data_IF_597589054585
#
_entry.id   IF_597589054585
#
_cell.length_a   1.000
_cell.length_b   1.000
_cell.length_c   1.000
_cell.angle_alpha   90.00
_cell.angle_beta   90.00
_cell.angle_gamma   90.00
#
_symmetry.space_group_name_H-M   'P 1'
#
loop_
_entity.id
_entity.type
_entity.pdbx_description
1 polymer ?
#
# COMPACT_ATOMS: atom_id res chain seq x y z
N UNK A 1 -18.96 34.88 -10.38
CA UNK A 1 -18.12 35.65 -10.74
C UNK A 1 -16.80 36.24 -10.21
N UNK A 2 -15.31 36.08 -11.24
CA UNK A 2 -14.03 36.58 -11.00
C UNK A 2 -14.14 35.50 -9.64
N UNK A 3 -12.44 34.88 -9.45
CA UNK A 3 -11.21 35.06 -10.35
C UNK A 3 -9.94 34.02 -10.31
N UNK A 4 -9.56 33.11 -10.51
CA UNK A 4 -8.60 33.16 -10.39
C UNK A 4 -7.23 33.71 -10.85
N UNK A 5 -5.95 33.80 -10.35
CA UNK A 5 -4.61 34.48 -10.14
C UNK A 5 -3.86 33.83 -9.26
N UNK A 6 -3.02 32.95 -9.27
CA UNK A 6 -1.89 32.38 -8.91
C UNK A 6 -1.03 33.46 -9.48
N UNK A 7 0.31 34.51 -9.03
CA UNK A 7 1.27 34.17 -9.38
C UNK A 7 2.20 33.89 -8.25
N UNK A 8 3.26 32.94 -7.83
CA UNK A 8 4.52 32.98 -8.25
C UNK A 8 5.57 33.77 -7.62
N UNK A 9 6.77 33.58 -7.21
CA UNK A 9 7.96 34.34 -7.06
C UNK A 9 7.95 33.80 -5.33
N UNK A 10 8.80 33.35 -4.99
CA UNK A 10 10.15 32.91 -4.97
C UNK A 10 10.71 33.57 -3.23
N UNK A 11 11.78 33.02 -3.19
CA UNK A 11 13.23 33.69 -2.35
C UNK A 11 13.07 34.03 -0.42
N UNK A 12 12.54 32.44 0.47
CA UNK A 12 13.19 32.71 1.38
C UNK A 12 13.06 31.64 2.27
N UNK A 13 14.15 30.60 2.52
CA UNK A 13 15.59 30.74 2.93
C UNK A 13 16.34 29.73 2.37
N UNK A 14 17.29 29.46 1.85
CA UNK A 14 18.61 28.64 1.83
C UNK A 14 19.41 28.80 3.11
N UNK A 15 18.95 28.10 3.95
CA UNK A 15 20.43 28.07 4.85
C UNK A 15 20.38 26.88 5.66
N UNK A 16 21.33 25.88 6.44
CA UNK A 16 21.02 25.25 8.18
C UNK A 16 20.67 23.81 7.57
N UNK A 17 21.64 23.10 7.54
CA UNK A 17 23.26 22.79 8.23
C UNK A 17 23.83 21.77 6.93
N UNK A 18 24.78 21.77 6.63
CA UNK A 18 25.62 20.67 5.90
C UNK A 18 25.97 20.23 7.53
N UNK A 19 26.79 19.02 6.95
CA UNK A 19 27.81 17.99 7.87
C UNK A 19 27.71 17.46 8.68
N UNK A 20 27.05 16.18 9.12
CA UNK A 20 28.11 15.37 10.17
C UNK A 20 28.00 14.08 9.62
N UNK A 21 28.73 13.24 8.92
CA UNK A 21 29.50 12.05 9.60
C UNK A 21 29.01 10.76 9.29
N UNK A 22 29.72 10.50 8.10
CA UNK A 22 29.89 8.76 7.79
C UNK A 22 30.50 8.20 9.29
N UNK A 23 30.00 7.27 9.89
CA UNK A 23 30.85 6.45 11.05
C UNK A 23 29.77 4.32 9.90
N UNK A 24 30.96 4.70 9.38
CA UNK A 24 30.60 3.10 9.37
C UNK A 24 31.26 2.39 10.65
N UNK A 25 30.44 1.36 10.52
CA UNK A 25 30.82 0.00 11.60
C UNK A 25 30.93 -1.36 10.71
N UNK A 26 32.39 -1.48 10.43
CA UNK A 26 32.93 -2.93 9.94
C UNK A 26 33.39 -3.68 11.27
N UNK A 27 31.55 -4.62 11.25
CA UNK A 27 32.13 -5.97 12.70
C UNK A 27 31.97 -7.40 11.48
N UNK A 28 33.82 -7.93 11.97
CA UNK A 28 33.55 -9.28 11.49
C UNK A 28 33.05 -10.17 12.22
N UNK A 29 33.51 -11.37 11.78
CA UNK A 29 32.88 -12.39 12.70
C UNK A 29 31.06 -13.14 12.35
N UNK A 30 31.58 -14.30 11.31
CA UNK A 30 31.63 -15.13 11.58
C UNK A 30 31.11 -16.77 12.67
N UNK A 31 30.74 -17.47 11.80
CA UNK A 31 29.74 -18.54 12.51
C UNK A 31 28.32 -19.30 11.91
N UNK A 32 28.82 -20.62 11.16
CA UNK A 32 28.04 -20.92 11.00
C UNK A 32 27.79 -22.23 12.26
N UNK A 33 26.05 -22.13 12.26
CA UNK A 33 25.68 -23.75 11.87
C UNK A 33 23.90 -23.57 12.42
N UNK A 34 23.59 -24.06 11.42
CA UNK A 34 21.77 -25.01 11.28
C UNK A 34 21.51 -25.33 12.35
N UNK A 35 19.99 -25.10 13.23
CA UNK A 35 19.55 -26.17 13.37
C UNK A 35 17.93 -25.67 13.14
N UNK A 36 17.39 -26.17 12.13
CA UNK A 36 15.86 -26.18 12.30
C UNK A 36 15.46 -27.31 13.23
N UNK A 37 14.55 -26.45 13.94
CA UNK A 37 13.36 -27.32 14.51
C UNK A 37 12.67 -26.82 15.32
N UNK A 38 11.59 -25.57 14.44
CA UNK A 38 10.34 -24.97 15.02
C UNK A 38 8.83 -25.87 13.72
N UNK A 39 8.82 -27.02 13.72
CA UNK A 39 7.34 -26.99 13.66
C UNK A 39 6.60 -26.75 14.73
N UNK A 40 6.61 -25.54 14.88
CA UNK A 40 4.80 -25.23 15.54
C UNK A 40 4.19 -25.29 14.38
N UNK A 41 3.42 -26.04 14.06
CA UNK A 41 2.31 -25.43 13.23
C UNK A 41 1.29 -24.23 14.10
N UNK A 42 1.35 -23.04 13.45
CA UNK A 42 0.80 -22.02 14.20
C UNK A 42 -0.69 -22.24 13.67
N UNK A 43 -1.15 -22.54 14.74
CA UNK A 43 -3.08 -22.85 14.38
C UNK A 43 -3.47 -21.17 14.22
N UNK A 44 -3.40 -21.19 12.72
CA UNK A 44 -3.61 -19.59 12.29
C UNK A 44 -5.12 -19.25 12.44
N UNK A 45 -5.66 -18.99 13.43
CA UNK A 45 -6.96 -18.66 13.51
C UNK A 45 -7.16 -17.34 12.67
N UNK A 46 -7.80 -17.23 11.32
CA UNK A 46 -7.63 -16.29 10.02
C UNK A 46 -7.72 -14.49 11.11
N UNK A 47 -6.10 -14.35 11.03
CA UNK A 47 -6.68 -12.82 11.53
C UNK A 47 -8.17 -12.16 10.53
N UNK A 48 -9.07 -11.76 11.43
CA UNK A 48 -10.37 -11.13 10.80
C UNK A 48 -9.96 -9.71 10.02
N UNK A 49 -10.54 -10.91 8.82
CA UNK A 49 -9.60 -9.19 7.63
C UNK A 49 -10.58 -8.19 7.92
N UNK A 50 -9.95 -7.00 7.08
CA UNK A 50 -10.80 -5.70 6.61
C UNK A 50 -11.44 -5.15 5.77
N UNK A 51 -13.07 -5.23 7.22
CA UNK A 51 -14.11 -4.82 6.32
C UNK A 51 -14.54 -3.80 5.97
N UNK A 52 -14.93 -3.20 4.43
CA UNK A 52 -15.47 -1.25 4.43
C UNK A 52 -16.36 -1.81 3.31
N UNK A 53 -16.96 -0.68 2.95
CA UNK A 53 -17.36 -0.18 1.52
C UNK A 53 -16.47 0.72 1.07
N UNK A 54 -16.80 0.49 -0.33
CA UNK A 54 -15.99 1.82 -1.19
C UNK A 54 -16.23 1.51 -2.68
N UNK A 55 -14.94 2.40 -3.26
CA UNK A 55 -15.33 2.49 -4.79
C UNK A 55 -14.35 2.20 -5.55
N UNK A 56 -14.76 1.25 -6.07
CA UNK A 56 -13.75 0.31 -7.11
C UNK A 56 -13.10 2.15 -8.23
N UNK A 57 -11.77 1.86 -8.54
CA UNK A 57 -11.35 3.10 -9.48
C UNK A 57 -10.03 2.79 -10.13
N UNK A 58 -10.06 3.35 -11.51
CA UNK A 58 -9.33 2.90 -12.07
C UNK A 58 -8.02 3.94 -11.79
N UNK A 59 -6.86 3.53 -11.85
CA UNK A 59 -5.75 4.53 -11.72
C UNK A 59 -4.91 4.60 -12.64
N UNK A 60 -4.36 5.77 -13.25
CA UNK A 60 -3.85 5.91 -14.58
C UNK A 60 -2.17 6.22 -13.91
N UNK A 61 -1.50 4.88 -13.44
CA UNK A 61 -0.22 5.10 -12.94
C UNK A 61 0.06 3.95 -13.55
N UNK A 62 1.44 3.49 -13.78
CA UNK A 62 2.44 2.69 -14.43
C UNK A 62 1.76 1.10 -15.28
N UNK A 63 0.89 2.06 -16.50
CA UNK A 63 0.08 1.07 -17.05
C UNK A 63 -1.45 1.04 -16.87
N UNK A 64 -1.56 1.29 -15.64
CA UNK A 64 -3.23 1.55 -15.41
C UNK A 64 -3.32 0.20 -14.45
N UNK A 65 -4.18 0.18 -13.51
CA UNK A 65 -4.97 -0.58 -12.52
C UNK A 65 -6.12 -0.78 -12.04
N UNK A 66 -6.99 -1.25 -11.75
CA UNK A 66 -7.76 -0.90 -10.64
C UNK A 66 -7.63 -0.93 -8.92
N UNK A 67 -8.01 0.00 -7.84
CA UNK A 67 -8.25 -0.22 -7.03
C UNK A 67 -9.32 0.14 -6.19
N UNK A 68 -9.35 0.21 -5.19
CA UNK A 68 -10.33 -0.11 -4.04
C UNK A 68 -9.85 1.51 -2.62
N UNK A 69 -10.84 2.44 -3.68
CA UNK A 69 -10.94 3.59 -2.22
C UNK A 69 -11.75 3.69 -1.42
N UNK A 70 -11.51 3.24 -0.02
CA UNK A 70 -12.94 3.30 0.72
C UNK A 70 -13.24 3.89 1.39
N UNK A 71 -14.92 3.95 1.73
CA UNK A 71 -15.55 4.72 2.43
C UNK A 71 -14.99 6.44 3.17
N UNK A 72 -13.68 5.80 3.84
CA UNK A 72 -13.02 6.82 5.12
C UNK A 72 -11.52 7.31 4.17
N UNK A 73 -11.79 6.85 2.76
CA UNK A 73 -10.44 7.58 1.89
C UNK A 73 -9.01 6.51 2.27
N UNK A 74 -9.10 5.27 2.89
CA UNK A 74 -8.17 4.28 2.38
C UNK A 74 -7.72 3.65 1.27
N UNK A 75 -6.85 3.01 0.75
CA UNK A 75 -6.47 3.13 -0.70
C UNK A 75 -6.19 1.17 -0.37
N UNK A 76 -6.68 0.53 -1.48
CA UNK A 76 -6.81 -0.79 -1.29
C UNK A 76 -6.21 -0.96 -2.23
N UNK A 77 -4.92 -1.84 -2.96
CA UNK A 77 -4.56 -2.13 -3.73
C UNK A 77 -4.55 -3.97 -4.17
N UNK A 78 -5.76 -4.72 -4.50
CA UNK A 78 -5.87 -5.76 -4.63
C UNK A 78 -5.42 -6.48 -5.73
N UNK A 79 -4.17 -7.52 -4.92
CA UNK A 79 -3.78 -8.44 -6.07
C UNK A 79 -3.86 -9.58 -6.75
N UNK A 80 -6.06 -9.85 -6.70
CA UNK A 80 -6.42 -11.01 -6.99
C UNK A 80 -8.12 -10.20 -6.66
N UNK A 81 -8.53 -8.73 -7.61
CA UNK A 81 -9.08 -8.52 -8.23
C UNK A 81 -10.04 -9.09 -9.20
N UNK A 82 -11.01 -9.73 -8.82
CA UNK A 82 -12.42 -10.83 -10.56
C UNK A 82 -12.60 -9.24 -11.13
N UNK A 83 -12.11 -10.15 -12.46
CA UNK A 83 -12.46 -8.64 -13.76
C UNK A 83 -13.98 -8.38 -13.97
N UNK A 84 -14.98 -9.19 -13.25
CA UNK A 84 -16.08 -8.69 -12.84
C UNK A 84 -16.71 -7.11 -12.23
N UNK A 85 -15.45 -7.16 -11.27
CA UNK A 85 -15.49 -5.57 -10.72
C UNK A 85 -14.59 -4.88 -11.03
N UNK A 86 -13.50 -4.96 -12.05
CA UNK A 86 -12.79 -4.09 -12.72
C UNK A 86 -13.49 -2.75 -13.68
N UNK A 87 -14.64 -2.39 -12.90
CA UNK A 87 -15.34 -1.30 -13.64
C UNK A 87 -15.55 -0.03 -13.08
N UNK A 88 -14.96 1.14 -13.28
CA UNK A 88 -14.40 2.68 -12.59
C UNK A 88 -15.90 2.85 -12.40
N UNK A 89 -15.65 2.95 -11.08
CA UNK A 89 -16.82 4.35 -10.10
C UNK A 89 -17.86 2.53 -9.37
N UNK A 90 -17.82 1.36 -9.59
CA UNK A 90 -18.47 0.58 -9.38
C UNK A 90 -18.09 0.73 -7.30
N UNK A 91 -19.32 0.83 -7.23
CA UNK A 91 -19.68 0.39 -5.69
C UNK A 91 -19.52 -0.64 -4.97
N UNK A 92 -18.51 -1.20 -3.99
CA UNK A 92 -18.97 -2.65 -3.35
C UNK A 92 -18.82 -2.55 -2.03
N UNK A 93 -18.94 -3.98 -1.42
CA UNK A 93 -18.72 -4.23 0.00
C UNK A 93 -17.16 -4.96 -0.02
N UNK A 94 -16.50 -4.97 0.95
CA UNK A 94 -15.55 -5.80 1.29
C UNK A 94 -15.14 -6.31 2.10
N UNK A 95 -14.22 -7.42 2.10
CA UNK A 95 -13.67 -7.97 2.77
C UNK A 95 -12.40 -8.07 2.63
N UNK A 96 -10.91 -7.87 2.96
CA UNK A 96 -9.58 -7.49 2.71
C UNK A 96 -8.51 -8.40 3.52
N UNK A 97 -7.49 -9.13 3.25
CA UNK A 97 -6.57 -9.29 4.16
C UNK A 97 -5.31 -8.34 3.71
N UNK A 98 -4.14 -7.73 4.70
CA UNK A 98 -3.01 -6.96 3.94
C UNK A 98 -2.39 -8.31 3.48
N UNK A 99 -1.28 -8.14 2.27
CA UNK A 99 -0.70 -8.71 1.70
C UNK A 99 0.90 -8.40 2.53
N UNK A 100 1.42 -8.79 3.75
CA UNK A 100 2.53 -8.45 4.14
C UNK A 100 3.37 -8.94 3.07
N UNK A 101 4.33 -8.03 3.73
CA UNK A 101 6.20 -8.01 2.64
C UNK A 101 5.77 -8.61 1.38
N UNK A 102 4.37 -7.89 0.56
CA UNK A 102 4.36 -7.41 -0.81
C UNK A 102 5.37 -6.11 -1.24
N UNK A 103 6.30 -5.93 -1.70
CA UNK A 103 6.57 -4.62 -2.72
C UNK A 103 5.87 -4.68 -4.10
N UNK A 104 4.83 -3.82 -4.33
CA UNK A 104 4.41 -3.30 -5.80
C UNK A 104 4.97 -2.42 -6.38
N UNK A 105 5.12 -2.17 -7.92
CA UNK A 105 5.81 -1.14 -8.75
C UNK A 105 4.86 -0.15 -8.66
N UNK A 106 3.71 -0.41 -8.12
CA UNK A 106 2.35 0.70 -8.25
C UNK A 106 2.40 1.72 -7.28
N UNK A 107 3.13 1.64 -6.26
CA UNK A 107 3.75 2.17 -5.05
C UNK A 107 2.33 3.24 -4.42
N UNK A 108 1.13 2.71 -4.47
CA UNK A 108 -0.32 3.09 -4.12
C UNK A 108 -1.21 2.07 -3.63
N UNK A 109 -1.70 2.21 -2.14
CA UNK A 109 -2.38 1.60 -1.65
C UNK A 109 -1.71 0.62 -0.97
N UNK A 110 -2.55 0.34 -0.02
CA UNK A 110 -1.99 -1.28 0.79
C UNK A 110 -1.97 -2.27 -0.26
N UNK A 111 -1.40 -3.12 -0.46
CA UNK A 111 -1.58 -4.15 -1.46
C UNK A 111 -2.22 -5.57 -0.35
N UNK A 112 -3.33 -6.07 -1.06
CA UNK A 112 -4.47 -6.94 -0.29
C UNK A 112 -4.68 -8.20 -1.30
N UNK A 113 -5.09 -8.96 -0.93
CA UNK A 113 -5.69 -10.10 -1.03
C UNK A 113 -7.33 -9.80 -0.54
N UNK A 114 -8.33 -10.38 -1.61
CA UNK A 114 -10.06 -10.66 -1.63
C UNK A 114 -10.13 -11.31 -0.41
N UNK A 115 -10.79 -11.28 -0.06
CA UNK A 115 -11.83 -12.82 1.07
C UNK A 115 -12.92 -12.34 0.48
N UNK A 116 -13.52 -11.18 0.07
CA UNK A 116 -14.78 -11.28 -0.04
C UNK A 116 -15.24 -9.87 -0.91
N UNK A 117 -16.48 -10.03 -2.28
CA UNK A 117 -16.56 -8.59 -2.45
C UNK A 117 -17.46 -8.54 -2.98
N UNK A 118 -18.62 -7.82 -3.46
CA UNK A 118 -20.09 -7.64 -3.63
C UNK A 118 -20.30 -6.17 -4.41
N UNK A 119 -21.36 -6.20 -5.19
CA UNK A 119 -21.44 -4.99 -5.69
C UNK A 119 -22.74 -4.02 -4.71
N UNK A 120 -23.38 -2.96 -4.82
CA UNK A 120 -24.03 -2.32 -3.80
C UNK A 120 -24.71 -1.35 -4.31
#
# INVERSE_FOLDING_TARGET
MHGRSWPAVLALVALLCGAMLITGCTGTDGGEKPNETVNETPNETPAAGITGTGTVTYIDLEGGFYGIVAADGARYLPLDLDRTFEKDGLKVRFTVEPAEDTMTIQQWGTPVHIVSIEEI
#
